data_IF_229692869089
#
_entry.id   IF_229692869089
#
_cell.length_a   1.000
_cell.length_b   1.000
_cell.length_c   1.000
_cell.angle_alpha   90.00
_cell.angle_beta   90.00
_cell.angle_gamma   90.00
#
_symmetry.space_group_name_H-M   'P 1'
#
loop_
_entity.id
_entity.type
_entity.pdbx_description
1 polymer ?
#
# COMPACT_ATOMS: atom_id res chain seq x y z
N UNK A 1 -2.33 22.50 -40.31
CA UNK A 1 -3.38 20.72 -40.42
C UNK A 1 -3.56 20.94 -38.73
N UNK A 2 -5.28 20.71 -38.71
CA UNK A 2 -5.79 20.17 -37.49
C UNK A 2 -6.29 19.09 -37.47
N UNK A 3 -5.15 18.16 -36.62
CA UNK A 3 -6.08 16.95 -36.18
C UNK A 3 -6.64 16.62 -35.43
N UNK A 4 -7.95 16.35 -35.65
CA UNK A 4 -8.96 16.02 -35.31
C UNK A 4 -9.20 15.01 -34.71
N UNK A 5 -9.03 14.92 -32.99
CA UNK A 5 -9.42 13.65 -32.24
C UNK A 5 -9.69 14.41 -30.55
N UNK A 6 -11.03 15.25 -31.07
CA UNK A 6 -11.55 14.94 -29.64
C UNK A 6 -12.71 14.21 -29.56
N UNK A 7 -12.13 13.09 -29.29
CA UNK A 7 -12.79 12.14 -28.58
C UNK A 7 -14.04 11.93 -27.40
N UNK A 8 -15.07 12.11 -28.07
CA UNK A 8 -16.17 12.50 -26.64
C UNK A 8 -15.74 11.38 -25.84
N UNK A 9 -15.29 11.75 -25.03
CA UNK A 9 -15.45 10.81 -22.99
C UNK A 9 -16.97 10.99 -22.86
N UNK A 10 -17.70 9.56 -23.36
CA UNK A 10 -19.14 9.45 -22.46
C UNK A 10 -18.13 9.14 -21.07
N UNK A 11 -19.66 9.80 -21.04
CA UNK A 11 -19.65 9.64 -19.78
C UNK A 11 -19.93 8.32 -18.85
N UNK A 12 -19.47 6.97 -18.57
CA UNK A 12 -19.88 5.90 -18.18
C UNK A 12 -21.26 6.33 -17.32
N UNK A 13 -22.30 6.49 -17.32
CA UNK A 13 -23.10 7.13 -16.42
C UNK A 13 -23.84 5.88 -15.61
N UNK A 14 -23.68 4.22 -16.30
CA UNK A 14 -24.81 2.90 -16.01
C UNK A 14 -23.97 1.88 -14.75
N UNK A 15 -22.58 2.01 -14.65
CA UNK A 15 -22.52 0.78 -13.64
C UNK A 15 -22.22 1.49 -12.31
N UNK A 16 -22.36 3.00 -12.08
CA UNK A 16 -22.20 3.58 -10.63
C UNK A 16 -23.10 3.54 -10.01
N UNK A 17 -24.57 3.12 -9.89
CA UNK A 17 -25.52 2.11 -9.51
C UNK A 17 -25.40 0.59 -8.87
N UNK A 18 -25.14 0.01 -10.04
CA UNK A 18 -25.27 -1.70 -9.63
C UNK A 18 -23.38 -1.68 -8.46
N UNK A 19 -22.29 -1.40 -9.03
CA UNK A 19 -21.69 -0.77 -8.40
C UNK A 19 -22.22 -0.31 -6.39
N UNK A 20 -22.70 0.70 -6.50
CA UNK A 20 -23.36 1.63 -5.45
C UNK A 20 -24.10 0.43 -4.08
N UNK A 21 -24.84 -0.11 -5.33
CA UNK A 21 -26.02 -1.30 -4.03
C UNK A 21 -24.92 -2.41 -3.72
N UNK A 22 -24.17 -2.81 -4.98
CA UNK A 22 -22.94 -4.16 -4.24
C UNK A 22 -22.37 -3.71 -3.13
N UNK A 23 -21.76 -2.36 -3.01
CA UNK A 23 -21.12 -1.61 -2.28
C UNK A 23 -21.67 -1.50 -0.83
N UNK A 24 -22.84 -1.22 -0.82
CA UNK A 24 -23.85 -1.14 0.23
C UNK A 24 -24.11 -2.16 0.68
N UNK A 25 -24.50 -3.28 -0.32
CA UNK A 25 -24.85 -4.69 0.40
C UNK A 25 -23.55 -5.43 0.92
N UNK A 26 -22.31 -5.03 0.31
CA UNK A 26 -21.39 -5.53 1.59
C UNK A 26 -20.94 -5.01 2.76
N UNK A 27 -21.45 -3.80 2.54
CA UNK A 27 -21.18 -3.04 4.06
C UNK A 27 -21.97 -3.66 5.04
N UNK A 28 -23.56 -3.77 4.71
CA UNK A 28 -25.09 -4.14 5.11
C UNK A 28 -24.61 -5.50 5.99
N UNK A 29 -23.99 -6.29 4.82
CA UNK A 29 -23.91 -8.06 4.65
C UNK A 29 -22.73 -7.97 5.86
N UNK A 30 -21.96 -7.52 6.13
CA UNK A 30 -20.47 -7.21 6.72
C UNK A 30 -21.24 -7.25 8.20
N UNK A 31 -22.25 -6.20 8.91
CA UNK A 31 -22.83 -6.06 10.07
C UNK A 31 -23.05 -7.78 10.63
N UNK A 32 -23.56 -8.66 10.19
CA UNK A 32 -24.44 -10.35 10.34
C UNK A 32 -23.29 -10.67 10.72
N UNK A 33 -21.30 -10.54 10.32
CA UNK A 33 -20.36 -11.08 11.05
C UNK A 33 -19.50 -10.52 12.15
N UNK A 34 -19.67 -9.09 12.27
CA UNK A 34 -19.44 -8.13 13.47
C UNK A 34 -19.82 -6.76 12.68
N UNK A 35 -20.98 -6.14 13.84
CA UNK A 35 -20.75 -4.72 13.62
C UNK A 35 -19.21 -3.85 14.05
N UNK A 36 -18.44 -4.50 13.99
CA UNK A 36 -17.30 -3.53 13.77
C UNK A 36 -16.77 -3.69 12.59
N UNK A 37 -16.86 -4.24 12.10
CA UNK A 37 -16.52 -4.87 10.21
C UNK A 37 -16.94 -3.54 9.68
N UNK A 38 -18.55 -3.13 9.75
CA UNK A 38 -19.07 -2.28 8.82
C UNK A 38 -18.45 -1.09 8.51
N UNK A 39 -17.56 -0.22 9.63
CA UNK A 39 -17.13 0.96 9.42
C UNK A 39 -15.74 0.77 8.17
N UNK A 40 -14.93 -0.40 8.70
CA UNK A 40 -13.61 -1.19 8.09
C UNK A 40 -14.23 -1.44 6.94
N UNK A 41 -15.26 -1.92 6.77
CA UNK A 41 -15.72 -2.34 4.85
C UNK A 41 -15.88 -0.96 4.12
N UNK A 42 -16.71 -0.48 4.78
CA UNK A 42 -17.21 1.13 4.27
C UNK A 42 -16.02 2.06 4.18
N UNK A 43 -14.84 2.03 5.08
CA UNK A 43 -13.63 2.65 4.84
C UNK A 43 -12.75 2.06 3.43
N UNK A 44 -12.83 1.03 3.51
CA UNK A 44 -12.26 0.25 2.36
C UNK A 44 -12.71 0.63 1.25
N UNK A 45 -14.10 0.43 0.67
CA UNK A 45 -14.74 0.72 -0.08
C UNK A 45 -14.73 1.93 -0.61
N UNK A 46 -14.88 3.18 0.39
CA UNK A 46 -14.42 4.80 0.27
C UNK A 46 -13.32 4.95 -0.10
N UNK A 47 -12.30 3.97 0.21
CA UNK A 47 -10.80 4.90 -0.04
C UNK A 47 -10.50 3.93 -1.73
N UNK A 48 -11.23 2.57 -1.81
CA UNK A 48 -11.43 2.13 -3.09
C UNK A 48 -11.93 3.38 -4.18
N UNK A 49 -13.06 3.77 -3.72
CA UNK A 49 -13.83 4.75 -4.86
C UNK A 49 -13.13 5.94 -5.02
N UNK A 50 -12.11 6.13 -4.00
CA UNK A 50 -12.04 7.50 -4.20
C UNK A 50 -10.29 7.42 -4.91
N UNK A 51 -9.77 6.39 -4.84
CA UNK A 51 -8.49 5.46 -5.43
C UNK A 51 -9.10 5.71 -7.21
N UNK A 52 -9.90 5.06 -7.43
CA UNK A 52 -10.58 4.79 -9.09
C UNK A 52 -10.32 6.26 -9.75
N UNK A 53 -10.50 7.58 -8.54
CA UNK A 53 -10.85 8.70 -9.22
C UNK A 53 -9.61 9.45 -9.55
N UNK A 54 -8.98 9.15 -8.42
CA UNK A 54 -7.49 9.69 -7.90
C UNK A 54 -6.11 8.50 -8.03
N UNK A 55 -5.92 7.85 -8.87
CA UNK A 55 -4.79 6.69 -9.01
C UNK A 55 -4.12 6.74 -8.31
N UNK A 56 -3.33 7.86 -7.84
CA UNK A 56 -2.24 8.02 -7.15
C UNK A 56 -2.18 7.71 -5.61
N UNK A 57 -3.98 8.33 -4.91
CA UNK A 57 -4.28 7.76 -4.02
C UNK A 57 -3.36 6.41 -3.34
N UNK A 58 -4.21 5.12 -4.48
CA UNK A 58 -4.14 4.06 -4.02
C UNK A 58 -2.54 3.21 -3.49
N UNK A 59 -1.18 4.42 -4.32
CA UNK A 59 0.03 4.07 -3.88
C UNK A 59 0.41 4.84 -3.14
N UNK A 60 -0.46 6.23 -2.89
CA UNK A 60 0.10 7.01 -1.21
C UNK A 60 -0.23 5.69 -0.15
N UNK A 61 -1.72 5.46 -0.26
CA UNK A 61 -2.33 4.68 1.02
C UNK A 61 -1.46 3.23 1.24
N UNK A 62 -0.73 2.54 0.03
CA UNK A 62 0.16 1.23 -0.08
C UNK A 62 1.07 1.29 0.59
N UNK A 63 2.26 2.96 0.27
CA UNK A 63 3.12 3.11 0.76
C UNK A 63 3.03 3.72 2.72
N UNK A 64 1.56 4.57 3.14
CA UNK A 64 1.36 4.86 4.26
C UNK A 64 1.07 3.78 4.90
N UNK A 65 0.39 2.69 5.09
CA UNK A 65 0.41 1.47 4.96
C UNK A 65 1.11 0.54 5.78
N UNK A 66 2.64 0.54 5.35
CA UNK A 66 3.71 0.03 5.52
C UNK A 66 4.44 0.18 7.03
N UNK A 67 4.05 1.24 7.77
CA UNK A 67 4.58 1.12 9.33
C UNK A 67 3.38 1.15 9.96
N UNK A 68 2.17 0.97 9.82
CA UNK A 68 1.47 0.41 10.48
C UNK A 68 0.92 -1.50 10.39
N UNK A 69 1.68 -1.93 9.46
CA UNK A 69 1.19 -3.25 9.61
C UNK A 69 1.18 -4.25 10.48
N UNK A 70 1.89 -3.55 11.25
CA UNK A 70 2.10 -4.29 12.87
C UNK A 70 1.11 -4.28 13.80
N UNK A 71 0.74 -3.63 13.81
CA UNK A 71 -0.78 -3.23 14.49
C UNK A 71 -1.87 -3.86 15.12
N UNK A 72 -1.86 -5.17 13.50
CA UNK A 72 -2.49 -6.36 13.51
C UNK A 72 -3.16 -6.87 12.23
N UNK A 73 -4.09 -7.72 11.93
CA UNK A 73 -4.68 -8.10 11.23
C UNK A 73 -6.29 -8.22 11.39
N UNK A 74 -7.15 -7.69 10.78
CA UNK A 74 -8.75 -7.79 11.02
C UNK A 74 -8.90 -8.92 9.80
N UNK A 75 -9.83 -10.17 10.65
CA UNK A 75 -10.51 -11.18 10.09
C UNK A 75 -8.53 -11.80 9.14
N UNK A 76 -7.44 -11.31 9.19
CA UNK A 76 -6.06 -12.17 8.43
C UNK A 76 -6.03 -10.88 7.56
N UNK A 77 -6.73 -9.83 7.36
CA UNK A 77 -6.67 -8.98 6.40
C UNK A 77 -5.71 -7.95 6.81
N UNK A 78 -4.51 -7.63 6.99
CA UNK A 78 -3.58 -6.27 7.16
C UNK A 78 -3.52 -5.13 6.26
N UNK A 79 -3.63 -3.92 6.34
CA UNK A 79 -3.99 -2.67 6.05
C UNK A 79 -2.99 -2.73 4.97
N UNK A 80 -2.15 -2.95 4.65
CA UNK A 80 -0.72 -3.12 3.38
C UNK A 80 -1.54 -4.35 2.53
N UNK A 81 -2.28 -5.47 3.10
CA UNK A 81 -2.69 -6.36 2.25
C UNK A 81 -4.09 -5.46 1.34
N UNK A 82 -4.61 -4.92 2.48
CA UNK A 82 -5.99 -3.90 1.61
C UNK A 82 -5.31 -2.68 0.81
N UNK A 83 -4.44 -2.19 1.34
CA UNK A 83 -4.32 -1.17 0.26
C UNK A 83 -3.35 -1.81 -1.44
N UNK A 84 -2.74 -2.92 -0.86
CA UNK A 84 -2.36 -3.20 -2.09
C UNK A 84 -3.24 -3.79 -3.08
N UNK A 85 -4.46 -4.62 -2.58
CA UNK A 85 -5.85 -4.72 -3.47
C UNK A 85 -6.73 -3.76 -4.01
N UNK A 86 -6.53 -2.73 -3.12
CA UNK A 86 -6.72 -1.36 -3.56
C UNK A 86 -6.36 -0.72 -4.86
N UNK A 87 -5.21 -0.96 -4.29
CA UNK A 87 -4.01 0.02 -5.60
C UNK A 87 -3.60 -0.63 -6.71
N UNK A 88 -4.07 -2.05 -6.79
CA UNK A 88 -4.07 -3.21 -7.66
C UNK A 88 -5.25 -3.17 -9.11
N UNK A 89 -6.06 -2.97 -7.85
CA UNK A 89 -7.41 -2.89 -8.86
C UNK A 89 -7.81 -1.75 -9.12
N UNK A 90 -7.39 -0.61 -9.00
CA UNK A 90 -7.49 0.86 -9.25
C UNK A 90 -6.05 0.71 -10.78
N UNK A 91 -5.56 -0.28 -10.85
CA UNK A 91 -4.38 -0.36 -11.71
C UNK A 91 -5.09 -1.03 -12.92
N UNK A 92 -5.75 -2.03 -12.60
CA UNK A 92 -6.21 -2.72 -13.56
C UNK A 92 -7.24 -2.51 -14.20
N UNK A 93 -8.14 -1.10 -13.78
CA UNK A 93 -9.00 -0.15 -14.02
C UNK A 93 -8.63 0.68 -14.74
N UNK A 94 -7.40 1.71 -14.44
CA UNK A 94 -6.62 2.32 -15.43
C UNK A 94 -6.05 1.73 -16.75
N UNK A 95 -5.84 0.49 -16.91
CA UNK A 95 -5.09 -0.20 -17.97
C UNK A 95 -6.71 -0.94 -18.69
N UNK A 96 -7.81 -1.22 -18.37
CA UNK A 96 -8.75 -1.99 -18.61
C UNK A 96 -9.70 -1.13 -19.33
N UNK A 97 -10.04 -0.09 -18.47
CA UNK A 97 -11.19 0.98 -18.64
C UNK A 97 -10.78 2.41 -19.27
N UNK A 98 -9.84 2.81 -18.44
CA UNK A 98 -9.04 4.07 -19.17
C UNK A 98 -8.06 3.76 -20.20
N UNK A 99 -7.74 2.59 -20.46
CA UNK A 99 -6.94 2.23 -21.42
C UNK A 99 -5.56 3.07 -21.62
N UNK A 100 -5.05 3.16 -19.90
CA UNK A 100 -3.17 4.00 -20.07
C UNK A 100 -2.60 3.03 -20.64
N UNK A 101 -1.78 3.52 -21.38
CA UNK A 101 -0.51 2.58 -21.39
C UNK A 101 0.54 2.06 -20.39
N UNK A 102 1.13 1.28 -20.17
CA UNK A 102 1.90 0.52 -18.73
C UNK A 102 3.17 1.63 -19.42
N UNK A 103 3.29 2.34 -17.86
CA UNK A 103 4.87 3.12 -17.73
C UNK A 103 5.84 2.07 -17.32
N UNK A 104 6.79 2.04 -17.57
CA UNK A 104 8.19 1.43 -17.26
C UNK A 104 9.34 2.22 -17.21
N UNK A 105 9.82 2.03 -16.36
CA UNK A 105 11.75 2.70 -16.51
C UNK A 105 12.97 1.16 -16.47
N UNK A 106 13.65 1.76 -16.99
CA UNK A 106 15.11 1.03 -16.74
C UNK A 106 15.51 0.59 -15.79
N UNK A 107 14.97 1.55 -14.99
CA UNK A 107 15.57 1.20 -12.93
C UNK A 107 14.73 -0.18 -12.34
N UNK A 108 13.63 -0.63 -13.00
CA UNK A 108 13.25 -1.95 -12.92
C UNK A 108 13.96 -2.94 -13.25
N UNK A 109 14.88 -3.13 -14.13
CA UNK A 109 15.69 -3.98 -14.94
C UNK A 109 16.51 -4.96 -13.13
N UNK A 110 17.70 -3.42 -12.93
CA UNK A 110 17.88 -3.93 -11.57
C UNK A 110 17.38 -4.61 -10.34
N UNK A 111 16.16 -3.95 -10.18
CA UNK A 111 14.97 -4.58 -9.07
C UNK A 111 14.91 -6.08 -9.71
N UNK A 112 14.10 -6.11 -11.01
CA UNK A 112 13.63 -7.27 -11.39
C UNK A 112 15.38 -8.61 -10.90
N UNK A 113 16.18 -8.02 -11.71
CA UNK A 113 17.68 -9.44 -11.36
C UNK A 113 17.72 -9.27 -9.87
N UNK A 114 17.53 -8.27 -8.78
CA UNK A 114 17.09 -8.66 -7.80
C UNK A 114 16.19 -9.52 -7.16
N UNK A 115 15.02 -9.43 -7.75
CA UNK A 115 14.06 -11.00 -7.19
C UNK A 115 14.45 -11.66 -8.31
N UNK A 116 14.90 -12.01 -8.88
CA UNK A 116 15.12 -13.59 -9.64
C UNK A 116 16.25 -14.34 -9.05
N UNK A 117 17.40 -13.27 -8.88
CA UNK A 117 18.55 -13.19 -7.88
C UNK A 117 17.89 -14.07 -6.26
N UNK A 118 17.09 -13.56 -6.29
CA UNK A 118 16.54 -13.93 -4.46
C UNK A 118 16.21 -15.32 -4.06
N UNK A 119 15.25 -15.56 -5.67
CA UNK A 119 14.15 -16.54 -6.06
C UNK A 119 14.92 -18.06 -6.08
N UNK A 120 16.53 -17.71 -6.49
CA UNK A 120 17.26 -18.83 -7.28
C UNK A 120 18.18 -18.92 -6.30
N UNK A 121 18.17 -18.22 -4.78
CA UNK A 121 19.12 -18.04 -3.70
C UNK A 121 17.91 -19.54 -2.57
N UNK A 122 17.16 -19.37 -3.02
CA UNK A 122 16.28 -20.02 -2.03
C UNK A 122 16.52 -21.31 -1.84
N UNK A 123 16.74 -22.40 -2.20
CA UNK A 123 17.09 -23.80 -1.99
C UNK A 123 18.40 -23.65 -1.55
N UNK A 124 19.27 -23.19 -1.67
CA UNK A 124 20.61 -23.48 -0.49
C UNK A 124 20.49 -22.12 0.76
N UNK A 125 18.80 -21.29 1.20
CA UNK A 125 18.37 -21.12 2.33
C UNK A 125 18.43 -21.91 3.59
N UNK A 126 18.82 -21.19 4.55
CA UNK A 126 19.22 -22.21 5.56
C UNK A 126 17.76 -21.86 6.30
N UNK A 127 16.51 -21.07 5.81
CA UNK A 127 15.37 -21.04 6.35
C UNK A 127 14.32 -20.56 5.13
N UNK A 128 14.06 -21.52 4.31
CA UNK A 128 13.21 -21.40 2.84
C UNK A 128 11.97 -20.45 2.84
N UNK A 129 11.27 -20.87 4.20
CA UNK A 129 10.07 -20.04 4.46
C UNK A 129 10.32 -18.53 4.68
N UNK A 130 11.17 -18.44 5.44
CA UNK A 130 11.93 -16.95 5.98
C UNK A 130 12.18 -16.18 4.74
N UNK A 131 13.03 -17.01 3.77
CA UNK A 131 13.59 -16.52 2.08
C UNK A 131 12.43 -16.05 1.17
N UNK A 132 11.39 -16.97 1.20
CA UNK A 132 10.20 -17.17 0.58
C UNK A 132 8.88 -15.74 1.14
N UNK A 133 9.37 -15.62 2.52
CA UNK A 133 8.42 -14.24 2.90
C UNK A 133 9.31 -13.15 2.39
N UNK A 134 10.39 -13.43 2.33
CA UNK A 134 11.25 -11.82 1.91
C UNK A 134 10.84 -11.63 0.47
N UNK A 135 11.28 -12.41 -0.04
CA UNK A 135 11.10 -12.55 -1.83
C UNK A 135 9.68 -11.77 -1.80
N UNK A 136 8.24 -12.08 -1.62
CA UNK A 136 7.17 -11.81 -0.98
C UNK A 136 6.61 -10.12 -0.89
N UNK A 137 8.14 -10.06 0.16
CA UNK A 137 7.97 -8.21 0.27
C UNK A 137 8.84 -7.54 -1.08
N UNK A 138 9.82 -8.04 -1.42
CA UNK A 138 9.95 -7.50 -2.22
C UNK A 138 9.45 -7.50 -3.62
N UNK A 139 8.82 -8.38 -4.03
CA UNK A 139 7.76 -8.37 -4.96
C UNK A 139 6.52 -7.29 -4.62
N UNK A 140 6.17 -7.38 -3.55
CA UNK A 140 5.16 -5.71 -3.14
C UNK A 140 5.70 -4.46 -3.27
N UNK A 141 7.35 -4.00 -3.15
CA UNK A 141 8.09 -3.55 -3.30
C UNK A 141 8.38 -2.78 -4.28
N UNK A 142 8.50 -3.56 -5.43
CA UNK A 142 8.29 -3.87 -6.64
C UNK A 142 7.25 -3.55 -7.37
N UNK A 143 5.80 -4.30 -6.85
CA UNK A 143 4.91 -3.55 -7.56
C UNK A 143 4.21 -1.83 -7.15
N UNK A 144 4.84 -1.50 -5.93
CA UNK A 144 4.51 0.06 -5.02
C UNK A 144 5.64 0.78 -6.06
N UNK A 145 6.62 0.03 -6.39
CA UNK A 145 7.12 0.96 -7.35
C UNK A 145 6.54 1.61 -8.89
N UNK A 146 6.60 0.36 -8.94
CA UNK A 146 5.55 0.17 -10.91
C UNK A 146 4.48 0.92 -10.73
N UNK A 147 3.85 1.10 -9.65
CA UNK A 147 2.35 1.78 -9.74
C UNK A 147 3.18 3.72 -9.29
N UNK A 148 3.85 3.78 -8.56
CA UNK A 148 4.08 5.08 -8.67
C UNK A 148 5.02 5.51 -9.44
N UNK A 149 6.09 4.92 -10.28
CA UNK A 149 5.97 5.14 -12.02
C UNK A 149 4.73 5.26 -12.83
N UNK A 150 3.78 4.52 -12.76
CA UNK A 150 2.59 4.27 -13.75
C UNK A 150 1.68 6.09 -13.24
N UNK A 151 1.72 6.17 -12.40
CA UNK A 151 0.66 7.57 -11.73
C UNK A 151 1.34 8.53 -10.98
N UNK A 152 3.08 8.88 -10.63
CA UNK A 152 3.55 10.06 -10.27
C UNK A 152 4.57 10.61 -11.11
N UNK A 153 5.18 9.69 -12.27
CA UNK A 153 6.38 9.71 -12.94
C UNK A 153 6.35 11.36 -13.90
N UNK A 154 4.85 11.40 -14.65
CA UNK A 154 4.65 12.49 -15.27
C UNK A 154 3.44 13.32 -14.53
N UNK A 155 3.27 12.95 -13.21
CA UNK A 155 2.42 13.68 -12.56
C UNK A 155 2.62 15.44 -12.39
N UNK A 156 1.38 16.53 -12.12
CA UNK A 156 1.49 17.44 -11.67
C UNK A 156 2.87 17.31 -10.49
N UNK A 157 3.26 18.46 -10.26
CA UNK A 157 4.34 18.66 -9.13
C UNK A 157 3.60 18.86 -8.00
N UNK A 158 2.02 19.79 -8.27
CA UNK A 158 0.99 19.34 -6.41
C UNK A 158 1.30 18.53 -6.32
N UNK A 159 0.79 17.03 -7.26
CA UNK A 159 0.78 15.38 -7.15
C UNK A 159 1.98 14.70 -6.04
N UNK A 160 3.03 15.73 -6.42
CA UNK A 160 4.38 14.95 -6.50
C UNK A 160 4.68 15.29 -5.01
N UNK A 161 4.39 16.79 -4.90
CA UNK A 161 4.41 17.32 -4.02
C UNK A 161 3.51 16.94 -2.56
N UNK A 162 2.40 16.41 -2.49
CA UNK A 162 1.13 16.03 -1.58
C UNK A 162 1.72 14.57 -1.87
N UNK A 163 2.01 13.75 -2.48
CA UNK A 163 2.50 12.75 -1.96
C UNK A 163 3.54 12.34 -1.25
N UNK A 164 4.68 13.20 -1.55
CA UNK A 164 5.61 13.19 -0.54
C UNK A 164 5.26 13.58 0.88
N UNK A 165 4.26 14.65 1.20
CA UNK A 165 3.80 15.18 2.25
C UNK A 165 3.35 14.04 3.08
N UNK A 166 2.08 13.79 2.53
CA UNK A 166 1.55 12.17 2.51
C UNK A 166 2.91 11.40 3.70
N UNK A 167 3.54 11.32 2.79
CA UNK A 167 4.48 9.79 3.46
C UNK A 167 5.14 10.52 4.19
N UNK A 168 5.59 11.63 4.48
CA UNK A 168 6.17 12.52 5.07
C UNK A 168 5.55 12.56 6.65
N UNK A 169 4.34 12.77 6.63
CA UNK A 169 3.09 13.04 7.68
C UNK A 169 3.12 11.45 8.30
N UNK A 170 2.76 9.90 7.73
CA UNK A 170 2.75 9.38 8.33
C UNK A 170 4.00 8.29 8.77
N UNK A 171 5.61 8.97 8.45
CA UNK A 171 6.41 8.85 9.17
C UNK A 171 6.51 9.82 10.52
N UNK A 172 6.74 11.22 10.41
CA UNK A 172 6.38 11.81 11.49
C UNK A 172 5.18 11.21 12.63
N UNK A 173 4.29 10.90 12.12
CA UNK A 173 3.28 9.86 13.21
C UNK A 173 4.21 8.45 13.62
N UNK A 174 4.55 7.55 12.99
CA UNK A 174 5.22 6.51 13.52
C UNK A 174 6.21 7.33 14.27
N UNK A 175 7.18 7.79 13.87
CA UNK A 175 8.18 8.52 15.05
C UNK A 175 7.64 9.00 16.27
N UNK A 176 6.80 9.81 16.54
CA UNK A 176 5.86 10.05 17.12
C UNK A 176 5.28 9.18 18.15
N UNK A 177 4.81 8.13 17.69
CA UNK A 177 3.73 6.94 18.11
C UNK A 177 5.09 6.22 18.85
N UNK A 178 6.37 6.05 18.45
CA UNK A 178 7.09 5.23 18.77
C UNK A 178 8.07 5.79 19.74
N UNK A 179 8.18 6.99 19.94
CA UNK A 179 8.65 7.85 21.22
C UNK A 179 8.22 8.14 21.82
N UNK A 180 6.55 8.07 21.87
CA UNK A 180 5.59 7.70 23.28
C UNK A 180 5.62 6.53 24.12
N UNK A 181 5.45 5.55 22.75
CA UNK A 181 5.50 4.55 23.30
C UNK A 181 6.98 3.90 24.55
N UNK A 182 7.85 4.29 23.36
CA UNK A 182 9.41 4.51 24.40
C UNK A 182 9.35 5.15 26.00
N UNK A 183 8.47 6.10 25.65
CA UNK A 183 8.52 7.24 26.92
C UNK A 183 7.50 6.37 28.46
N UNK A 184 6.42 5.60 27.64
CA UNK A 184 5.94 5.27 28.59
C UNK A 184 5.95 3.88 29.09
N UNK A 185 6.95 2.94 28.75
CA UNK A 185 8.06 1.98 28.68
C UNK A 185 7.09 0.66 27.85
N UNK A 186 6.26 1.28 27.29
CA UNK A 186 5.42 -0.17 26.09
C UNK A 186 6.19 -0.46 25.16
N UNK A 187 7.03 -1.28 25.19
CA UNK A 187 7.89 -1.71 24.20
C UNK A 187 8.55 -3.06 24.13
N UNK A 188 9.27 -4.10 23.51
CA UNK A 188 9.75 -5.43 23.50
C UNK A 188 10.96 -5.41 25.04
N UNK A 189 10.71 -6.35 25.49
CA UNK A 189 11.85 -6.14 26.56
C UNK A 189 13.23 -6.01 26.14
N UNK A 190 13.82 -6.37 25.00
CA UNK A 190 14.82 -6.17 24.18
C UNK A 190 15.56 -4.87 23.86
N UNK A 191 14.40 -3.76 24.36
CA UNK A 191 14.61 -2.60 23.87
C UNK A 191 14.60 -1.54 25.63
N UNK A 192 14.42 -2.39 26.21
CA UNK A 192 14.26 -2.02 27.69
C UNK A 192 15.39 -1.15 27.91
N UNK A 193 15.67 0.02 28.37
CA UNK A 193 16.65 0.29 29.17
C UNK A 193 16.55 0.52 30.59
N UNK A 194 17.30 0.93 31.62
CA UNK A 194 17.73 0.68 32.80
C UNK A 194 16.46 1.36 33.21
N UNK A 195 15.36 1.23 34.02
CA UNK A 195 14.58 1.87 34.73
C UNK A 195 12.86 1.31 33.54
N UNK A 196 12.07 2.16 34.22
CA UNK A 196 10.68 2.20 33.04
C UNK A 196 10.51 2.34 31.64
N UNK A 197 11.78 2.68 31.06
CA UNK A 197 11.58 3.61 29.72
C UNK A 197 12.16 2.32 28.81
N UNK A 198 12.06 2.96 27.58
CA UNK A 198 12.33 1.75 26.25
C UNK A 198 12.83 2.69 25.12
N UNK A 199 14.11 1.83 24.50
CA UNK A 199 14.29 2.99 23.17
C UNK A 199 13.22 2.69 22.46
N UNK A 200 13.28 4.37 21.90
CA UNK A 200 12.29 5.17 21.10
C UNK A 200 12.55 3.83 20.00
N UNK A 201 11.26 2.39 19.26
CA UNK A 201 11.39 1.80 17.83
C UNK A 201 10.10 2.49 17.29
N UNK A 202 9.98 1.95 15.95
CA UNK A 202 8.73 2.09 15.35
C UNK A 202 8.19 0.65 15.07
N UNK A 203 6.99 0.43 14.30
CA UNK A 203 6.27 -0.78 13.98
C UNK A 203 6.39 -0.94 12.53
N UNK A 204 7.52 -0.34 12.26
CA UNK A 204 8.31 -0.93 11.02
C UNK A 204 9.53 -2.51 11.64
N UNK A 205 8.83 -4.01 10.66
CA UNK A 205 8.98 -4.85 11.05
C UNK A 205 10.75 -5.05 10.92
N UNK A 206 11.42 -5.80 11.42
CA UNK A 206 12.93 -5.90 12.14
C UNK A 206 13.81 -5.36 11.20
N UNK A 207 15.12 -5.02 11.60
CA UNK A 207 15.99 -4.20 10.80
C UNK A 207 16.58 -4.74 9.63
N UNK A 208 16.35 -3.96 8.63
CA UNK A 208 16.69 -4.22 7.07
C UNK A 208 17.70 -5.44 6.93
N UNK A 209 17.13 -6.60 6.43
CA UNK A 209 17.78 -7.62 6.09
C UNK A 209 19.15 -7.36 5.48
N UNK A 210 19.19 -6.38 5.00
CA UNK A 210 20.50 -5.99 4.63
C UNK A 210 21.98 -4.83 4.86
N UNK A 211 21.43 -4.36 6.47
CA UNK A 211 21.51 -3.55 7.21
C UNK A 211 22.18 -4.66 9.01
N UNK A 212 22.80 -6.16 8.63
CA UNK A 212 23.36 -6.56 9.74
C UNK A 212 24.99 -5.97 9.41
#
# INVERSE_FOLDING_TARGET
>A
MISASVLFQRPIERPTLIVGVGASLLVVSSAWISPLLMPIVAGILLLAAISLRHPWLGVALLVASVPIQQIGAVAGLTATRAALIIALATWAAALLVQREPVRGTRLMVPFLVLIVWMIATIPVARDPRASGAEVFRWVIALIAFMLAMQFLADSPRRRLILFILVIALVGALEAMAGTVLGLIGFGPASFAVAGSISRAYGSFGRPNSFAG
#
